data_IF_598684293052
#
_entry.id   IF_598684293052
#
_cell.length_a   1.000
_cell.length_b   1.000
_cell.length_c   1.000
_cell.angle_alpha   90.00
_cell.angle_beta   90.00
_cell.angle_gamma   90.00
#
_symmetry.space_group_name_H-M   'P 1'
#
loop_
_entity.id
_entity.type
_entity.pdbx_description
1 polymer ?
#
# COMPACT_ATOMS: atom_id res chain seq x y z
N UNK A 1 1.61 1.31 -5.12
CA UNK A 1 1.18 1.36 -3.74
C UNK A 1 0.05 2.60 -3.66
N UNK A 2 0.50 3.82 -4.13
CA UNK A 2 -1.03 5.25 -4.25
C UNK A 2 -1.42 4.74 -5.24
N UNK A 3 -1.44 4.43 -6.76
CA UNK A 3 -2.77 4.41 -7.35
C UNK A 3 -3.09 2.63 -7.35
N UNK A 4 -2.54 1.98 -7.05
CA UNK A 4 -2.90 0.64 -6.20
C UNK A 4 -3.93 0.80 -5.70
N UNK A 5 -4.08 1.51 -4.11
CA UNK A 5 -4.44 2.04 -3.19
C UNK A 5 -5.83 3.31 -3.77
N UNK A 6 -5.44 3.92 -4.81
CA UNK A 6 -6.38 5.13 -4.96
C UNK A 6 -7.31 4.10 -6.26
N UNK A 7 -7.26 3.03 -6.36
CA UNK A 7 -8.14 2.56 -7.36
C UNK A 7 -8.94 1.48 -6.08
N UNK A 8 -8.60 1.25 -5.30
CA UNK A 8 -9.20 0.06 -4.54
C UNK A 8 -11.26 0.06 -4.36
N UNK A 9 -11.93 -0.47 -4.67
CA UNK A 9 -13.31 -0.40 -4.57
C UNK A 9 -13.70 -0.41 -3.52
N UNK A 10 -14.98 0.68 -3.17
CA UNK A 10 -15.13 0.36 -2.15
C UNK A 10 -16.41 -0.57 -1.55
N UNK A 11 -16.88 -1.12 -0.70
CA UNK A 11 -17.15 -1.90 -0.40
C UNK A 11 -18.47 -2.17 0.48
N UNK A 12 -18.41 -1.58 1.48
CA UNK A 12 -19.50 -1.50 2.51
C UNK A 12 -19.42 -0.15 3.71
N UNK A 13 -20.18 0.31 4.36
CA UNK A 13 -19.76 0.78 5.07
C UNK A 13 -20.36 0.36 6.56
N UNK A 14 -19.61 0.36 7.37
CA UNK A 14 -20.38 -0.39 9.32
C UNK A 14 -19.91 0.57 10.53
N UNK A 15 -20.79 0.58 11.11
CA UNK A 15 -20.78 1.81 12.23
C UNK A 15 -20.38 0.68 13.28
N UNK A 16 -19.19 0.81 13.91
CA UNK A 16 -18.15 0.17 15.17
C UNK A 16 -18.61 0.71 16.76
N UNK A 17 -18.48 0.44 17.64
CA UNK A 17 -18.69 0.78 19.01
C UNK A 17 -17.38 0.59 20.01
N UNK A 18 -17.23 1.50 20.76
CA UNK A 18 -16.28 1.06 21.62
C UNK A 18 -16.28 -0.35 22.25
N UNK A 19 -15.48 -0.93 22.88
CA UNK A 19 -15.42 -2.35 23.03
C UNK A 19 -15.58 -3.70 21.97
N UNK A 20 -16.22 -3.20 20.68
CA UNK A 20 -16.24 -4.30 19.73
C UNK A 20 -14.87 -5.08 19.66
N UNK A 21 -14.90 -6.54 19.31
CA UNK A 21 -13.30 -6.80 18.99
C UNK A 21 -13.46 -6.72 17.06
N UNK A 22 -12.18 -6.18 17.00
CA UNK A 22 -11.62 -6.07 15.48
C UNK A 22 -11.88 -7.60 14.39
N UNK A 23 -12.26 -9.18 14.96
CA UNK A 23 -12.38 -10.00 14.89
C UNK A 23 -13.74 -10.12 14.41
N UNK A 24 -14.64 -9.97 15.35
CA UNK A 24 -16.32 -9.80 15.15
C UNK A 24 -16.82 -8.68 14.06
N UNK A 25 -15.69 -7.41 14.08
CA UNK A 25 -16.50 -6.45 12.82
C UNK A 25 -15.76 -7.05 11.60
N UNK A 26 -14.87 -7.76 11.34
CA UNK A 26 -14.32 -8.23 10.07
C UNK A 26 -15.33 -9.71 10.33
N UNK A 27 -15.87 -10.41 10.86
CA UNK A 27 -16.91 -11.16 10.33
C UNK A 27 -17.72 -10.79 9.77
N UNK A 28 -18.22 -9.44 10.66
CA UNK A 28 -19.79 -8.96 10.19
C UNK A 28 -19.89 -8.30 8.96
N UNK A 29 -18.30 -7.88 8.55
CA UNK A 29 -18.29 -7.05 6.72
C UNK A 29 -18.17 -8.36 6.35
N UNK A 30 -17.25 -9.12 6.26
CA UNK A 30 -17.76 -10.37 5.38
C UNK A 30 -18.84 -10.81 5.80
N UNK A 31 -19.77 -11.19 6.42
CA UNK A 31 -20.89 -11.48 6.47
C UNK A 31 -22.24 -10.59 5.34
N UNK A 32 -21.40 -9.18 5.78
CA UNK A 32 -22.38 -8.52 5.27
C UNK A 32 -22.24 -8.01 3.74
N UNK A 33 -20.83 -8.41 2.92
CA UNK A 33 -20.94 -8.42 1.55
C UNK A 33 -21.90 -8.89 0.52
N UNK A 34 -22.26 -9.74 0.77
CA UNK A 34 -23.82 -10.57 -0.07
C UNK A 34 -25.06 -9.46 -0.19
N UNK A 35 -25.09 -9.01 0.46
CA UNK A 35 -26.07 -7.79 1.09
C UNK A 35 -25.79 -6.24 0.31
N UNK A 36 -24.43 -5.80 0.59
CA UNK A 36 -23.98 -4.44 -0.17
C UNK A 36 -23.47 -4.95 -1.24
N UNK A 37 -23.22 -5.71 -2.05
CA UNK A 37 -22.41 -6.03 -3.44
C UNK A 37 -23.50 -6.65 -4.38
N UNK A 38 -25.08 -7.17 -3.94
CA UNK A 38 -25.34 -7.91 -5.12
C UNK A 38 -24.37 -8.92 -5.44
N UNK A 39 -24.86 -9.56 -6.80
CA UNK A 39 -24.11 -10.19 -7.72
C UNK A 39 -22.42 -9.79 -7.84
N UNK A 40 -21.94 -8.78 -7.67
CA UNK A 40 -20.76 -8.52 -7.20
C UNK A 40 -20.05 -8.82 -6.13
N UNK A 41 -20.74 -9.43 -5.01
CA UNK A 41 -20.07 -9.89 -3.98
C UNK A 41 -19.56 -11.55 -4.44
N UNK A 42 -19.67 -12.34 -5.38
CA UNK A 42 -19.29 -13.69 -6.43
C UNK A 42 -17.60 -13.32 -6.04
N UNK A 43 -17.20 -12.00 -6.46
CA UNK A 43 -15.56 -12.05 -6.57
C UNK A 43 -14.90 -12.36 -5.33
N UNK A 44 -15.78 -12.00 -4.08
CA UNK A 44 -15.01 -12.01 -2.79
C UNK A 44 -15.38 -13.14 -2.02
N UNK A 45 -16.15 -14.13 -2.91
CA UNK A 45 -16.57 -15.24 -2.61
C UNK A 45 -15.32 -16.05 -1.65
N UNK A 46 -14.00 -16.38 -1.91
CA UNK A 46 -12.92 -16.69 -1.57
C UNK A 46 -12.39 -15.89 -0.22
N UNK A 47 -13.29 -14.96 0.21
CA UNK A 47 -12.66 -14.61 1.03
C UNK A 47 -13.45 -14.74 2.81
N UNK A 48 -12.57 -15.43 3.74
CA UNK A 48 -12.59 -15.62 5.15
C UNK A 48 -12.19 -14.94 6.00
N UNK A 49 -12.63 -15.05 7.26
CA UNK A 49 -12.27 -14.64 8.12
C UNK A 49 -10.31 -15.00 8.49
N UNK A 50 -10.02 -16.32 8.16
CA UNK A 50 -8.47 -16.81 8.36
C UNK A 50 -7.76 -16.11 6.47
N UNK A 51 -8.05 -15.52 5.80
CA UNK A 51 -7.39 -15.02 4.67
C UNK A 51 -7.85 -13.61 4.69
N UNK A 52 -8.19 -13.10 5.57
CA UNK A 52 -8.33 -11.53 5.01
C UNK A 52 -8.26 -10.92 6.84
N UNK A 53 -7.32 -9.30 6.64
CA UNK A 53 -7.46 -8.75 7.91
C UNK A 53 -7.98 -7.35 7.57
N UNK A 54 -8.32 -6.69 8.58
CA UNK A 54 -8.27 -5.36 8.42
C UNK A 54 -6.78 -4.43 8.97
N UNK A 55 -7.18 -3.57 7.73
CA UNK A 55 -5.82 -2.51 8.10
C UNK A 55 -6.31 -1.00 7.92
N UNK A 56 -5.67 -0.18 8.95
CA UNK A 56 -6.42 1.14 8.75
C UNK A 56 -5.65 1.59 6.99
N UNK A 57 -6.60 2.52 6.40
CA UNK A 57 -5.99 2.98 5.24
C UNK A 57 -5.43 4.42 5.45
N UNK A 58 -3.85 4.33 5.23
CA UNK A 58 -3.30 6.06 5.12
C UNK A 58 -3.81 6.77 3.72
N UNK A 59 -3.20 7.66 3.95
CA UNK A 59 -3.41 8.76 2.91
C UNK A 59 -2.33 8.00 1.32
N UNK A 60 -1.21 8.03 1.76
CA UNK A 60 -0.16 7.89 0.67
C UNK A 60 0.84 6.31 1.40
N UNK A 61 0.21 5.64 1.97
CA UNK A 61 1.15 4.42 2.96
C UNK A 61 0.06 3.44 3.44
N UNK A 62 0.49 2.15 3.41
CA UNK A 62 -0.17 1.33 4.49
C UNK A 62 0.03 1.73 5.65
N UNK A 63 -1.52 1.52 6.98
CA UNK A 63 -1.05 1.73 8.35
C UNK A 63 -1.38 0.49 8.91
N UNK A 64 -1.25 0.79 10.25
CA UNK A 64 -1.19 -0.06 11.07
C UNK A 64 -2.32 -1.50 10.91
N UNK A 65 -2.12 -2.63 10.91
CA UNK A 65 -2.74 -4.35 10.65
C UNK A 65 -3.21 -4.18 12.14
N UNK A 66 -4.98 -4.21 12.37
CA UNK A 66 -5.53 -4.27 13.61
C UNK A 66 -5.85 -6.27 13.75
N UNK A 67 -4.94 -6.65 14.72
CA UNK A 67 -5.18 -8.08 15.26
C UNK A 67 -6.95 -8.59 15.92
N UNK A 68 -7.06 -9.60 15.11
CA UNK A 68 -8.40 -9.63 15.59
C UNK A 68 -8.95 -10.16 17.36
N UNK A 69 -7.65 -9.90 18.19
CA UNK A 69 -7.84 -9.90 19.69
C UNK A 69 -8.06 -8.18 19.91
N UNK A 70 -7.70 -7.55 19.58
CA UNK A 70 -7.73 -5.89 19.52
C UNK A 70 -9.14 -5.20 19.94
N UNK A 71 -9.64 -4.42 20.86
CA UNK A 71 -10.81 -3.86 20.70
C UNK A 71 -10.56 -2.28 20.70
N UNK A 72 -11.84 -1.87 20.07
CA UNK A 72 -12.08 -0.05 20.10
C UNK A 72 -12.06 0.42 20.68
N UNK A 73 -11.57 1.62 21.02
CA UNK A 73 -11.28 2.10 22.05
C UNK A 73 -10.90 2.11 23.57
N UNK A 74 -10.05 0.94 23.40
CA UNK A 74 -9.21 0.61 24.06
C UNK A 74 -7.60 0.12 23.77
N UNK A 75 -7.22 -0.52 22.73
CA UNK A 75 -6.36 -1.37 22.07
C UNK A 75 -6.30 -0.17 21.12
N UNK A 76 -7.52 0.02 20.27
CA UNK A 76 -7.20 1.12 18.99
C UNK A 76 -8.20 2.33 19.12
N UNK A 77 -7.57 3.34 18.80
CA UNK A 77 -8.52 4.81 18.90
C UNK A 77 -8.61 5.27 17.15
N UNK A 78 -10.17 4.98 16.88
CA UNK A 78 -10.04 5.41 15.95
C UNK A 78 -10.55 6.94 15.93
N UNK A 79 -10.62 7.62 14.81
CA UNK A 79 -11.25 9.00 14.35
C UNK A 79 -12.44 8.58 14.49
N UNK A 80 -13.57 9.63 14.29
CA UNK A 80 -14.84 9.49 13.89
C UNK A 80 -15.15 8.79 12.37
N UNK A 81 -14.54 9.03 11.85
CA UNK A 81 -14.66 8.29 10.48
C UNK A 81 -13.63 8.47 9.78
N UNK A 82 -12.83 6.74 9.62
CA UNK A 82 -12.25 5.73 9.25
C UNK A 82 -12.06 5.23 8.08
N UNK A 83 -11.12 5.02 7.47
CA UNK A 83 -10.97 4.23 6.16
C UNK A 83 -10.39 3.08 6.62
N UNK A 84 -10.86 1.86 6.47
CA UNK A 84 -10.08 0.73 6.35
C UNK A 84 -10.13 -0.10 5.07
N UNK A 85 -8.82 -0.91 4.81
CA UNK A 85 -8.59 -1.88 4.10
C UNK A 85 -9.23 -3.45 4.59
N UNK A 86 -10.21 -4.05 3.71
CA UNK A 86 -10.14 -5.69 3.84
C UNK A 86 -9.34 -6.08 3.11
N UNK A 87 -7.98 -6.30 3.35
CA UNK A 87 -6.63 -7.29 2.95
C UNK A 87 -6.66 -8.36 2.80
N UNK A 88 -6.88 -9.27 1.48
CA UNK A 88 -6.36 -10.96 1.15
C UNK A 88 -4.94 -11.01 1.55
N UNK A 89 -5.23 -11.73 2.51
CA UNK A 89 -3.16 -12.26 2.36
C UNK A 89 -3.20 -13.60 3.10
N UNK A 90 -2.40 -14.19 1.63
CA UNK A 90 -1.92 -15.51 1.35
C UNK A 90 -1.33 -16.34 2.51
N UNK A 91 -0.39 -15.92 3.08
CA UNK A 91 -0.68 -16.67 4.56
C UNK A 91 -0.45 -15.82 5.93
N UNK A 92 -1.44 -15.81 6.24
CA UNK A 92 -2.52 -14.27 7.37
C UNK A 92 -1.28 -14.73 8.52
N UNK A 93 -0.89 -15.81 9.00
CA UNK A 93 -0.33 -16.18 10.69
C UNK A 93 0.81 -16.41 10.09
N UNK A 94 1.61 -16.07 9.16
CA UNK A 94 3.00 -15.74 9.21
C UNK A 94 3.18 -13.99 8.78
N UNK A 95 2.68 -13.31 8.52
CA UNK A 95 2.13 -12.00 8.46
C UNK A 95 1.39 -10.97 9.21
N UNK A 96 0.92 -12.00 10.70
CA UNK A 96 0.23 -11.26 11.91
C UNK A 96 1.28 -10.71 12.97
N UNK A 97 1.45 -9.83 12.98
CA UNK A 97 2.49 -9.48 14.45
C UNK A 97 1.87 -9.75 15.51
N UNK A 98 2.93 -10.35 16.21
CA UNK A 98 2.89 -11.08 18.27
C UNK A 98 3.22 -10.18 18.57
N UNK A 99 4.39 -10.04 18.77
CA UNK A 99 5.80 -9.22 19.65
C UNK A 99 5.14 -7.43 19.31
N UNK A 100 5.01 -6.76 20.34
CA UNK A 100 5.32 -4.96 20.15
C UNK A 100 6.30 -4.88 19.07
N UNK A 101 7.66 -5.37 18.88
CA UNK A 101 8.35 -4.76 17.93
C UNK A 101 7.90 -5.53 16.80
N UNK A 102 7.28 -6.36 16.24
CA UNK A 102 6.89 -6.85 15.48
C UNK A 102 6.05 -5.85 14.52
N UNK A 103 7.06 -5.78 12.75
CA UNK A 103 6.43 -5.02 12.07
C UNK A 103 6.31 -5.19 10.70
N UNK A 104 5.22 -4.67 10.01
CA UNK A 104 4.89 -5.46 8.68
C UNK A 104 5.47 -4.47 7.93
N UNK A 105 6.89 -4.82 7.19
CA UNK A 105 7.73 -4.18 6.01
C UNK A 105 6.76 -4.24 4.85
N UNK A 106 6.80 -3.94 3.79
CA UNK A 106 6.44 -3.74 2.57
C UNK A 106 7.50 -3.43 2.06
N UNK A 107 8.12 -4.71 0.96
CA UNK A 107 9.30 -4.47 0.33
C UNK A 107 8.99 -4.63 -1.09
N UNK A 108 9.98 -4.14 -1.75
CA UNK A 108 10.03 -4.70 -3.39
C UNK A 108 11.44 -4.66 -4.21
N UNK A 109 11.32 -5.85 -5.30
CA UNK A 109 12.56 -6.50 -5.61
C UNK A 109 13.03 -5.38 -6.81
N UNK A 110 14.04 -4.43 -6.92
CA UNK A 110 14.14 -4.02 -8.27
C UNK A 110 15.49 -5.07 -8.79
N UNK A 111 15.03 -4.90 -10.21
CA UNK A 111 15.44 -5.31 -11.16
C UNK A 111 16.79 -4.93 -12.31
N UNK A 112 18.05 -4.73 -11.46
CA UNK A 112 18.59 -3.58 -12.87
C UNK A 112 19.26 -3.95 -13.99
N UNK A 113 18.60 -5.59 -14.48
CA UNK A 113 18.96 -6.05 -16.00
C UNK A 113 17.61 -5.55 -16.62
N UNK A 114 16.62 -5.57 -16.00
CA UNK A 114 14.97 -5.83 -16.62
C UNK A 114 14.66 -4.01 -16.45
N UNK A 115 15.40 -2.99 -15.64
CA UNK A 115 15.35 -1.74 -15.71
C UNK A 115 13.44 -1.65 -14.83
N UNK A 116 13.32 -2.71 -14.04
CA UNK A 116 11.46 -2.44 -13.08
C UNK A 116 12.19 -2.92 -11.93
N UNK A 117 10.49 -2.65 -11.02
CA UNK A 117 10.73 -3.20 -9.91
C UNK A 117 9.50 -4.02 -10.11
N UNK A 118 9.87 -5.15 -8.98
CA UNK A 118 9.01 -6.46 -8.83
C UNK A 118 7.76 -5.73 -8.77
N UNK A 119 6.74 -7.22 -7.86
CA UNK A 119 5.56 -7.05 -7.01
C UNK A 119 6.08 -6.51 -5.09
N UNK A 120 4.61 -5.55 -5.50
CA UNK A 120 4.74 -5.28 -3.88
C UNK A 120 4.77 -6.97 -2.47
N UNK A 121 5.45 -7.31 -1.70
CA UNK A 121 5.68 -7.66 -1.19
C UNK A 121 5.67 -7.69 0.45
N UNK A 122 4.84 -8.18 1.47
CA UNK A 122 4.79 -7.62 2.78
C UNK A 122 5.77 -9.07 3.38
N UNK A 123 6.45 -8.33 4.49
CA UNK A 123 7.28 -8.89 5.28
C UNK A 123 7.06 -9.17 6.58
N UNK A 124 6.69 -9.41 7.75
CA UNK A 124 6.92 -9.98 9.39
C UNK A 124 8.24 -9.80 9.19
N UNK A 125 9.03 -8.38 9.85
CA UNK A 125 10.05 -8.31 10.86
C UNK A 125 10.01 -8.36 12.06
N UNK A 126 10.87 -8.69 12.12
CA UNK A 126 10.48 -9.69 13.62
C UNK A 126 12.36 -9.93 14.35
N UNK A 127 12.69 -9.17 15.72
CA UNK A 127 13.97 -9.22 16.71
C UNK A 127 14.62 -10.24 15.95
N UNK A 128 14.29 -11.62 16.07
CA UNK A 128 14.78 -12.97 15.46
C UNK A 128 15.31 -13.49 14.40
N UNK A 129 15.74 -12.65 13.17
CA UNK A 129 15.61 -13.07 12.00
C UNK A 129 15.83 -11.25 11.45
N UNK A 130 17.23 -11.51 11.00
CA UNK A 130 17.88 -10.23 10.31
C UNK A 130 17.31 -10.09 8.87
N UNK A 131 17.43 -8.51 8.50
CA UNK A 131 16.75 -8.31 7.18
C UNK A 131 17.27 -9.00 5.97
N UNK A 132 18.71 -8.77 5.93
CA UNK A 132 19.29 -9.62 4.74
C UNK A 132 18.77 -11.07 4.25
N UNK A 133 18.59 -11.50 6.03
CA UNK A 133 18.35 -13.43 5.61
C UNK A 133 16.98 -13.36 5.61
N UNK A 134 15.95 -12.84 5.79
CA UNK A 134 14.73 -12.89 5.84
C UNK A 134 14.75 -12.54 4.03
N UNK A 135 14.70 -11.32 3.18
CA UNK A 135 15.21 -10.66 2.19
C UNK A 135 15.69 -11.91 1.11
N UNK A 136 16.64 -12.69 1.83
CA UNK A 136 17.40 -13.94 1.25
C UNK A 136 16.22 -14.74 0.87
N UNK A 137 15.59 -15.81 2.13
CA UNK A 137 14.97 -16.38 2.07
C UNK A 137 13.89 -16.46 0.88
N UNK A 138 12.78 -14.76 0.60
CA UNK A 138 11.69 -14.36 -0.08
C UNK A 138 12.25 -14.39 -1.13
N UNK A 139 13.65 -14.34 -1.92
CA UNK A 139 14.02 -14.07 -3.23
C UNK A 139 15.28 -14.71 -4.10
N UNK A 140 15.57 -16.04 -2.79
CA UNK A 140 16.89 -16.76 -3.60
C UNK A 140 18.34 -16.09 -3.78
N UNK A 141 18.20 -14.77 -3.14
CA UNK A 141 19.39 -13.93 -3.55
C UNK A 141 20.46 -14.37 -2.17
N UNK A 142 21.46 -14.67 -2.37
CA UNK A 142 22.16 -15.72 -1.07
C UNK A 142 22.65 -13.60 -0.79
N UNK A 143 22.67 -13.77 0.81
CA UNK A 143 22.64 -13.06 2.05
C UNK A 143 23.54 -11.55 1.77
N UNK A 144 24.85 -12.41 1.60
CA UNK A 144 25.91 -11.30 0.68
C UNK A 144 25.63 -10.20 -0.32
N UNK A 145 24.61 -11.17 -1.47
CA UNK A 145 24.62 -10.22 -2.30
C UNK A 145 23.33 -9.27 -2.06
N UNK A 146 22.58 -9.16 -1.01
CA UNK A 146 20.98 -8.08 -1.01
C UNK A 146 21.90 -7.06 -0.26
N UNK A 147 21.70 -6.22 -1.07
CA UNK A 147 21.41 -4.69 -0.62
C UNK A 147 19.82 -4.11 -0.65
N UNK A 148 19.61 -3.35 0.26
CA UNK A 148 18.10 -2.78 0.45
C UNK A 148 18.42 -1.31 0.43
N UNK A 149 17.22 -0.84 0.52
CA UNK A 149 17.49 0.92 0.67
C UNK A 149 15.68 1.41 1.02
N UNK A 150 15.71 2.13 2.57
CA UNK A 150 14.63 2.56 3.09
C UNK A 150 14.32 3.73 2.15
N UNK A 151 13.06 3.90 1.97
CA UNK A 151 12.22 4.58 0.90
C UNK A 151 11.85 5.65 2.00
N UNK A 152 11.99 6.90 1.99
CA UNK A 152 11.37 7.78 2.84
C UNK A 152 10.00 8.12 2.40
N UNK A 153 9.02 8.35 3.34
CA UNK A 153 7.83 8.18 3.41
C UNK A 153 7.17 9.42 2.85
N UNK A 154 7.86 10.83 2.30
CA UNK A 154 7.65 11.60 1.91
C UNK A 154 8.29 11.68 0.43
N UNK A 155 9.50 10.98 0.03
CA UNK A 155 9.30 10.29 -1.09
C UNK A 155 8.62 9.67 -2.07
N UNK A 156 7.31 8.75 -1.22
CA UNK A 156 6.61 8.37 -2.30
C UNK A 156 5.85 8.52 -3.36
N UNK A 157 6.43 10.11 -3.92
CA UNK A 157 6.31 10.46 -5.67
C UNK A 157 7.45 9.09 -6.19
N UNK A 158 6.60 8.78 -6.91
CA UNK A 158 7.52 7.65 -8.02
C UNK A 158 8.99 7.77 -8.59
N UNK A 159 9.77 7.13 -7.70
CA UNK A 159 11.39 7.10 -8.10
C UNK A 159 11.19 6.72 -9.49
N UNK A 160 11.89 7.62 -10.06
CA UNK A 160 12.25 7.10 -12.00
C UNK A 160 12.58 6.02 -11.93
N UNK A 161 12.11 5.59 -12.56
CA UNK A 161 13.13 3.87 -12.74
C UNK A 161 14.64 4.11 -12.76
N UNK A 162 14.71 5.53 -13.63
CA UNK A 162 16.56 5.74 -14.08
C UNK A 162 17.15 6.01 -12.92
N UNK A 163 16.69 6.55 -11.85
CA UNK A 163 17.57 6.98 -10.90
C UNK A 163 17.55 5.67 -9.84
N UNK A 164 16.76 4.68 -9.77
CA UNK A 164 16.57 3.36 -8.14
C UNK A 164 17.88 3.21 -8.24
N UNK A 165 18.70 3.05 -9.49
CA UNK A 165 20.35 2.54 -9.03
C UNK A 165 21.07 3.32 -8.86
N UNK A 166 20.92 4.17 -9.10
CA UNK A 166 21.98 5.29 -8.37
C UNK A 166 21.70 6.69 -7.66
N UNK A 167 20.57 6.70 -7.51
CA UNK A 167 19.80 8.12 -7.03
C UNK A 167 19.59 7.53 -5.18
N UNK A 168 19.93 6.35 -5.21
CA UNK A 168 19.23 5.56 -3.58
C UNK A 168 20.52 5.54 -3.02
N UNK A 169 20.70 5.44 -2.15
CA UNK A 169 21.62 4.98 -1.17
C UNK A 169 21.60 3.44 -0.53
N UNK A 170 21.83 2.68 -1.44
CA UNK A 170 21.80 1.19 -0.98
C UNK A 170 23.07 0.79 -0.01
N UNK A 171 22.57 -0.15 0.93
CA UNK A 171 23.33 -0.85 1.85
C UNK A 171 22.89 -1.94 2.14
N UNK A 172 24.06 -2.74 2.68
CA UNK A 172 24.01 -4.30 2.54
C UNK A 172 24.39 -4.33 4.29
N UNK A 173 24.43 -3.74 5.11
CA UNK A 173 24.56 -3.85 6.41
C UNK A 173 23.53 -4.79 7.04
N UNK A 174 23.72 -5.77 7.82
CA UNK A 174 22.58 -6.56 8.23
C UNK A 174 21.64 -5.64 9.76
N UNK A 175 20.55 -5.41 9.41
CA UNK A 175 19.77 -5.24 10.71
C UNK A 175 18.67 -5.96 11.14
N UNK A 176 18.62 -5.48 12.80
CA UNK A 176 17.25 -6.37 13.35
C UNK A 176 16.39 -5.15 13.50
N UNK A 177 15.15 -6.03 14.20
CA UNK A 177 13.76 -5.21 14.36
C UNK A 177 14.48 -4.48 15.54
N UNK A 178 14.99 -4.75 16.82
CA UNK A 178 15.81 -4.16 18.22
C UNK A 178 16.32 -2.92 17.41
N UNK A 179 16.65 -2.34 16.27
CA UNK A 179 17.16 -1.49 15.59
C UNK A 179 16.15 -0.46 15.49
N UNK A 180 14.78 -1.12 16.49
CA UNK A 180 13.67 -0.04 16.54
C UNK A 180 13.24 1.32 15.68
N UNK A 181 13.90 2.36 15.64
CA UNK A 181 14.25 3.88 15.73
C UNK A 181 14.17 3.64 14.36
N UNK A 182 14.49 2.76 13.39
CA UNK A 182 14.36 2.64 11.87
C UNK A 182 13.34 2.25 11.23
N UNK A 183 12.66 0.91 11.77
CA UNK A 183 11.34 0.58 10.79
C UNK A 183 10.25 0.55 12.08
N UNK A 184 9.43 1.45 11.37
CA UNK A 184 7.88 1.67 11.53
C UNK A 184 7.10 1.35 10.39
N UNK A 185 5.56 0.82 10.96
CA UNK A 185 4.59 0.55 10.28
C UNK A 185 4.42 1.43 8.46
N UNK A 186 4.44 0.78 7.87
CA UNK A 186 4.08 1.50 6.51
C UNK A 186 5.39 1.79 6.05
N UNK A 187 6.65 1.39 6.35
CA UNK A 187 7.92 1.61 5.72
C UNK A 187 8.30 0.69 4.69
N UNK A 188 8.51 1.49 3.76
CA UNK A 188 8.69 0.58 2.17
C UNK A 188 10.61 0.79 2.07
N UNK A 189 10.79 -0.52 1.86
CA UNK A 189 11.91 -1.19 1.37
C UNK A 189 11.92 -1.43 -0.52
N UNK A 190 12.93 -1.09 -0.75
CA UNK A 190 13.40 -1.48 -2.01
C UNK A 190 14.75 -2.42 -1.61
N UNK A 191 14.71 -3.69 -2.45
CA UNK A 191 16.30 -4.75 -2.21
C UNK A 191 16.38 -4.88 -4.04
N UNK A 192 18.11 -5.07 -3.81
CA UNK A 192 18.36 -5.88 -4.94
C UNK A 192 19.49 -6.77 -4.92
N UNK A 193 19.99 -7.59 -5.66
CA UNK A 193 21.42 -8.43 -6.07
C UNK A 193 22.44 -7.53 -6.38
N UNK A 194 23.08 -7.18 -5.74
CA UNK A 194 23.97 -6.24 -6.07
C UNK A 194 25.06 -6.93 -6.99
N UNK A 195 25.08 -8.14 -7.26
CA UNK A 195 25.99 -9.08 -8.85
C UNK A 195 24.96 -8.50 -10.00
N UNK A 196 23.52 -8.07 -9.78
CA UNK A 196 23.45 -7.96 -11.45
C UNK A 196 23.55 -6.68 -12.03
N UNK A 197 23.49 -7.15 -13.46
CA UNK A 197 24.19 -6.05 -14.31
C UNK A 197 23.05 -5.14 -14.19
N UNK A 198 23.24 -3.87 -14.26
CA UNK A 198 22.41 -3.08 -14.92
C UNK A 198 21.99 -3.10 -16.37
N UNK A 199 20.94 -3.23 -17.09
CA UNK A 199 20.83 -2.85 -17.98
C UNK A 199 21.39 -1.34 -18.85
N UNK A 200 21.99 -1.77 -20.08
CA UNK A 200 22.47 -0.89 -21.01
C UNK A 200 21.48 -0.52 -21.82
N UNK A 201 20.68 0.86 -21.57
CA UNK A 201 19.86 1.23 -22.23
C UNK A 201 20.03 2.12 -23.44
N UNK A 202 19.08 1.93 -24.75
CA UNK A 202 19.28 2.76 -25.83
C UNK A 202 18.70 4.26 -25.59
N UNK A 203 19.54 5.28 -26.55
CA UNK A 203 18.52 6.16 -26.28
C UNK A 203 17.07 6.73 -26.56
N UNK A 204 16.63 5.53 -27.50
CA UNK A 204 15.16 5.57 -27.83
C UNK A 204 14.67 4.87 -26.29
N UNK A 205 14.87 3.41 -25.68
CA UNK A 205 14.48 2.85 -24.40
C UNK A 205 14.92 4.39 -23.20
N UNK A 206 15.15 4.90 -23.01
CA UNK A 206 15.77 5.94 -22.02
C UNK A 206 14.52 7.13 -22.14
N UNK A 207 14.44 7.66 -23.60
CA UNK A 207 13.17 8.49 -23.87
C UNK A 207 12.49 8.19 -23.82
N UNK A 208 11.40 6.71 -23.67
CA UNK A 208 10.52 5.75 -23.21
C UNK A 208 9.82 6.00 -22.03
N UNK A 209 11.00 5.37 -21.49
CA UNK A 209 11.09 5.50 -19.78
C UNK A 209 11.06 7.13 -18.88
N UNK A 210 11.74 8.12 -19.82
CA UNK A 210 11.17 9.65 -19.28
C UNK A 210 9.99 10.00 -19.42
N UNK A 211 9.18 9.06 -20.65
CA UNK A 211 8.16 9.66 -21.11
C UNK A 211 7.15 9.20 -20.47
N UNK A 212 7.20 7.94 -19.78
CA UNK A 212 6.53 6.66 -18.88
C UNK A 212 5.98 7.38 -17.61
N UNK A 213 7.66 7.59 -17.18
CA UNK A 213 7.86 8.62 -16.04
C UNK A 213 6.54 9.87 -16.07
N UNK A 214 6.59 10.93 -16.64
CA UNK A 214 5.72 11.98 -16.82
C UNK A 214 4.55 11.84 -16.94
N UNK A 215 4.68 10.65 -17.95
CA UNK A 215 2.76 10.39 -17.60
C UNK A 215 2.18 10.36 -16.50
N UNK A 216 2.89 9.70 -16.03
CA UNK A 216 2.72 9.23 -14.40
C UNK A 216 2.16 10.36 -13.51
N UNK A 217 3.31 11.05 -13.63
CA UNK A 217 3.22 12.44 -12.50
C UNK A 217 2.26 13.59 -13.57
N UNK A 218 1.83 12.99 -14.62
CA UNK A 218 0.65 14.53 -15.34
C UNK A 218 -0.61 14.17 -15.20
N UNK A 219 -1.13 13.32 -14.25
CA UNK A 219 -2.66 13.35 -14.44
C UNK A 219 -3.18 13.92 -13.42
N UNK A 220 -2.33 14.42 -12.38
CA UNK A 220 -3.01 15.70 -11.75
C UNK A 220 -2.89 17.10 -12.06
N UNK A 221 -3.59 17.48 -13.25
CA UNK A 221 -3.97 18.71 -13.71
C UNK A 221 -4.86 19.27 -12.93
N UNK A 222 -5.32 19.87 -12.08
CA UNK A 222 -6.63 20.30 -11.27
C UNK A 222 -7.25 21.14 -12.18
N UNK A 223 -8.42 20.58 -13.26
CA UNK A 223 -9.32 21.36 -14.14
C UNK A 223 -9.99 22.54 -12.85
N UNK A 224 -9.26 23.80 -13.23
CA UNK A 224 -10.37 24.72 -12.72
C UNK A 224 -12.00 24.64 -13.76
N UNK A 225 -12.71 23.72 -12.51
CA UNK A 225 -13.72 23.89 -12.79
C UNK A 225 -14.63 24.98 -13.05
N UNK A 226 -14.67 25.22 -14.17
CA UNK A 226 -15.21 26.84 -14.76
C UNK A 226 -16.80 26.69 -14.06
N UNK A 227 -17.61 27.45 -13.34
CA UNK A 227 -18.59 27.32 -12.94
C UNK A 227 -19.78 27.51 -14.42
N UNK A 228 -20.56 26.52 -14.13
CA UNK A 228 -21.49 26.34 -15.09
C UNK A 228 -22.71 27.69 -14.58
N UNK A 229 -22.58 28.94 -15.66
CA UNK A 229 -23.08 30.20 -15.88
C UNK A 229 -24.67 29.41 -16.35
N UNK A 230 -25.75 29.09 -15.73
CA UNK A 230 -26.79 28.72 -16.19
C UNK A 230 -27.82 30.20 -15.89
N UNK A 231 -28.17 30.74 -17.37
CA UNK A 231 -28.99 31.61 -17.49
C UNK A 231 -30.16 31.39 -17.49
N UNK A 232 -31.17 31.84 -16.59
CA UNK A 232 -32.35 31.49 -16.35
C UNK A 232 -33.13 32.69 -17.38
N UNK A 233 -33.75 32.26 -18.59
CA UNK A 233 -34.57 32.78 -19.06
C UNK A 233 -35.96 33.51 -18.62
N UNK A 234 -35.75 34.76 -18.71
CA UNK A 234 -36.93 36.10 -18.25
C UNK A 234 -38.21 35.24 -18.20
N UNK A 235 -38.94 35.35 -17.57
CA UNK A 235 -40.41 34.74 -17.20
C UNK A 235 -41.06 35.43 -18.71
N UNK A 236 -42.03 34.64 -18.96
CA UNK A 236 -43.17 34.96 -19.98
C UNK A 236 -44.02 36.17 -19.68
N UNK A 237 -43.89 37.29 -20.84
CA UNK A 237 -44.55 38.31 -21.08
C UNK A 237 -45.53 38.19 -20.51
N UNK A 238 -46.22 39.19 -19.51
CA UNK A 238 -47.47 39.41 -19.35
C UNK A 238 -48.08 39.42 -20.97
N UNK A 239 -49.02 39.51 -21.09
CA UNK A 239 -50.15 40.11 -22.41
C UNK A 239 -50.45 41.28 -21.54
N UNK A 240 -50.32 42.30 -22.40
CA UNK A 240 -51.10 43.74 -21.97
C UNK A 240 -52.22 43.72 -22.63
N UNK A 241 -53.54 44.20 -21.67
CA UNK A 241 -54.68 44.21 -21.96
C UNK A 241 -54.82 45.58 -23.18
#
# INVERSE_FOLDING_TARGET
>A
MTEEMDNTPFLCSTIVKNGDLVGQIKADILASLPAALGEGAKKYAHLHSNNCRLRRKGIKYLLTVYKDDERIGTDITLPTNVDVFLQEVDDLASLTPIDINDVVLLVRRWHPSEMKLGKFQEILFTDKLELTKHLSRISGIPEENIEYVKIPQTTLHRDSVLNIQNGLHWVSTPQHADDCKLYCVGTLLYYRDSTEQLKELTPEERKELTKKDNRTSSTYSPRKERALKIYLDASPKKADD
#
